data_IF_017953350100
#
_entry.id   IF_017953350100
#
_cell.length_a   1.000
_cell.length_b   1.000
_cell.length_c   1.000
_cell.angle_alpha   90.00
_cell.angle_beta   90.00
_cell.angle_gamma   90.00
#
_symmetry.space_group_name_H-M   'P 1'
#
loop_
_entity.id
_entity.type
_entity.pdbx_description
1 polymer ?
#
# COMPACT_ATOMS: atom_id res chain seq x y z
N UNK A 1 -29.53 13.53 -40.55
CA UNK A 1 -29.95 13.53 -39.07
C UNK A 1 -30.00 15.13 -38.26
N UNK A 2 -31.39 15.76 -38.34
CA UNK A 2 -31.47 17.02 -37.42
C UNK A 2 -31.47 16.90 -36.17
N UNK A 3 -29.88 17.31 -35.83
CA UNK A 3 -30.00 17.50 -34.13
C UNK A 3 -30.88 18.71 -34.23
N UNK A 4 -31.93 18.76 -33.43
CA UNK A 4 -32.91 19.80 -33.06
C UNK A 4 -31.81 20.16 -31.29
N UNK A 5 -31.21 21.55 -31.75
CA UNK A 5 -30.83 22.46 -30.54
C UNK A 5 -31.86 22.87 -30.03
N UNK A 6 -32.33 21.99 -28.51
CA UNK A 6 -33.27 22.51 -27.53
C UNK A 6 -32.45 23.64 -26.70
N UNK A 7 -33.49 24.27 -26.57
CA UNK A 7 -33.17 26.04 -26.25
C UNK A 7 -32.52 26.26 -24.91
N UNK A 8 -31.31 26.93 -24.51
CA UNK A 8 -30.91 26.67 -23.29
C UNK A 8 -31.96 26.98 -21.77
N UNK A 9 -32.74 27.54 -22.38
CA UNK A 9 -33.56 27.61 -21.00
C UNK A 9 -34.59 26.54 -20.95
N UNK A 10 -34.71 25.15 -21.47
CA UNK A 10 -35.57 24.52 -21.51
C UNK A 10 -34.58 23.42 -20.60
N UNK A 11 -33.40 23.52 -21.31
CA UNK A 11 -32.11 22.45 -20.53
C UNK A 11 -32.37 23.16 -18.89
N UNK A 12 -32.07 24.35 -18.57
CA UNK A 12 -32.11 24.94 -17.66
C UNK A 12 -33.08 24.69 -16.36
N UNK A 13 -34.49 24.61 -17.16
CA UNK A 13 -35.26 24.28 -16.27
C UNK A 13 -35.81 23.19 -16.11
N UNK A 14 -35.36 21.99 -17.14
CA UNK A 14 -35.10 20.36 -16.55
C UNK A 14 -34.25 20.45 -15.56
N UNK A 15 -33.58 20.90 -16.01
CA UNK A 15 -32.57 20.44 -14.61
C UNK A 15 -32.33 21.23 -13.34
N UNK A 16 -33.23 22.54 -13.30
CA UNK A 16 -33.67 22.84 -12.06
C UNK A 16 -34.64 22.38 -11.43
N UNK A 17 -35.80 21.53 -12.51
CA UNK A 17 -36.98 20.05 -11.70
C UNK A 17 -36.20 19.12 -11.37
N UNK A 18 -34.93 18.88 -11.93
CA UNK A 18 -33.99 17.55 -11.49
C UNK A 18 -34.09 17.80 -10.21
N UNK A 19 -33.19 18.61 -9.70
CA UNK A 19 -32.53 19.54 -8.81
C UNK A 19 -33.60 19.31 -7.43
N UNK A 20 -34.71 20.22 -7.70
CA UNK A 20 -35.94 20.07 -6.79
C UNK A 20 -36.21 18.79 -6.48
N UNK A 21 -36.41 17.82 -7.70
CA UNK A 21 -37.10 16.31 -6.82
C UNK A 21 -36.01 15.70 -6.17
N UNK A 22 -34.87 15.91 -7.01
CA UNK A 22 -33.19 14.94 -5.93
C UNK A 22 -33.81 15.47 -4.44
N UNK A 23 -33.78 17.29 -4.09
CA UNK A 23 -33.42 17.80 -3.39
C UNK A 23 -34.74 17.16 -2.40
N UNK A 24 -35.97 16.90 -2.71
CA UNK A 24 -37.65 16.54 -1.87
C UNK A 24 -37.38 15.12 -1.60
N UNK A 25 -36.40 13.99 -2.83
CA UNK A 25 -35.88 12.58 -2.17
C UNK A 25 -35.27 12.75 -0.73
N UNK A 26 -34.00 13.45 -1.41
CA UNK A 26 -33.45 13.22 -0.18
C UNK A 26 -33.65 14.05 1.49
N UNK A 27 -34.38 14.67 1.28
CA UNK A 27 -35.44 15.78 2.21
C UNK A 27 -36.46 14.26 3.25
N UNK A 28 -36.73 13.57 2.35
CA UNK A 28 -37.08 12.31 2.65
C UNK A 28 -36.82 11.66 3.60
N UNK A 29 -35.24 11.50 3.40
CA UNK A 29 -34.36 10.53 4.12
C UNK A 29 -34.74 10.94 5.37
N UNK A 30 -34.86 9.88 7.08
CA UNK A 30 -34.55 10.19 7.68
C UNK A 30 -32.64 10.58 8.00
N UNK A 31 -33.06 11.67 9.16
CA UNK A 31 -31.42 12.75 9.10
C UNK A 31 -30.79 11.94 10.77
N UNK A 32 -29.37 11.42 10.45
CA UNK A 32 -28.75 10.56 11.22
C UNK A 32 -27.85 11.12 12.09
N UNK A 33 -27.32 12.37 11.73
CA UNK A 33 -26.23 13.30 12.25
C UNK A 33 -27.25 14.96 12.00
N UNK A 34 -28.02 15.04 13.07
CA UNK A 34 -28.48 16.83 13.03
C UNK A 34 -28.01 17.84 13.31
N UNK A 35 -26.68 17.41 13.77
CA UNK A 35 -25.31 18.15 14.11
C UNK A 35 -24.06 18.23 13.03
N UNK A 36 -24.41 17.71 11.87
CA UNK A 36 -23.82 17.66 10.71
C UNK A 36 -23.20 18.99 10.42
N UNK A 37 -21.59 19.33 9.92
CA UNK A 37 -21.30 19.92 8.90
C UNK A 37 -20.48 19.48 7.71
N UNK A 38 -20.60 19.65 6.75
CA UNK A 38 -20.31 19.67 5.50
C UNK A 38 -18.80 20.70 5.26
N UNK A 39 -17.46 19.96 4.49
CA UNK A 39 -16.55 21.08 4.68
C UNK A 39 -15.64 21.04 3.01
N UNK A 40 -16.47 21.73 2.20
CA UNK A 40 -15.06 22.14 1.07
C UNK A 40 -14.01 22.50 0.88
N UNK A 41 -12.92 21.71 0.88
CA UNK A 41 -11.60 21.62 0.88
C UNK A 41 -11.14 22.17 -0.10
N UNK A 42 -10.73 23.87 -0.05
CA UNK A 42 -9.79 24.48 -1.11
C UNK A 42 -8.00 24.36 -0.40
N UNK A 43 -7.09 25.24 -1.57
CA UNK A 43 -5.93 25.24 -0.94
C UNK A 43 -5.82 26.86 -0.28
N UNK A 44 -6.33 27.65 -0.62
CA UNK A 44 -6.31 29.02 0.09
C UNK A 44 -7.79 29.22 1.15
N UNK A 45 -8.38 28.69 1.15
CA UNK A 45 -9.90 28.52 2.12
C UNK A 45 -10.75 27.24 1.75
N UNK A 46 -10.97 27.01 2.86
CA UNK A 46 -12.74 26.14 3.20
C UNK A 46 -13.87 26.82 3.63
N UNK A 47 -14.62 26.07 2.63
CA UNK A 47 -16.10 26.31 2.76
C UNK A 47 -16.32 25.73 3.91
N UNK A 48 -17.42 26.05 5.25
CA UNK A 48 -17.88 25.77 5.99
C UNK A 48 -19.66 25.03 6.10
N UNK A 49 -20.42 24.43 6.12
CA UNK A 49 -22.04 24.65 6.04
C UNK A 49 -22.21 23.83 6.97
N UNK A 50 -23.28 24.65 8.08
CA UNK A 50 -23.77 23.67 9.38
C UNK A 50 -25.03 23.57 9.14
N UNK A 51 -25.97 22.76 9.61
CA UNK A 51 -27.42 22.90 9.93
C UNK A 51 -28.12 23.72 10.04
N UNK A 52 -27.63 24.97 10.96
CA UNK A 52 -28.23 25.95 11.51
C UNK A 52 -26.85 26.97 12.48
N UNK A 53 -27.04 27.93 12.89
CA UNK A 53 -26.50 29.11 13.35
C UNK A 53 -27.25 29.34 14.72
N UNK A 54 -26.78 29.52 16.03
CA UNK A 54 -27.70 30.10 17.11
C UNK A 54 -28.43 31.15 17.29
N UNK A 55 -28.17 32.13 16.47
CA UNK A 55 -27.99 33.66 16.14
C UNK A 55 -29.08 33.77 14.85
N UNK A 56 -29.11 32.74 14.21
CA UNK A 56 -29.95 32.49 12.91
C UNK A 56 -29.34 33.43 11.60
N UNK A 57 -27.91 33.30 11.45
CA UNK A 57 -26.47 33.83 11.14
C UNK A 57 -27.06 32.57 9.75
N UNK A 58 -25.87 33.44 8.61
CA UNK A 58 -25.76 32.00 7.47
C UNK A 58 -25.27 31.23 7.77
N UNK A 59 -25.85 30.19 7.32
CA UNK A 59 -25.39 28.73 7.90
C UNK A 59 -23.85 28.42 7.20
N UNK A 60 -23.86 29.13 6.07
CA UNK A 60 -22.57 28.62 5.25
C UNK A 60 -21.31 30.31 5.74
N UNK A 61 -20.20 29.68 5.61
CA UNK A 61 -19.51 30.46 5.84
C UNK A 61 -17.68 30.28 5.41
N UNK A 62 -16.87 30.64 5.22
CA UNK A 62 -15.38 30.84 4.12
C UNK A 62 -14.46 31.19 5.35
N UNK A 63 -13.39 30.27 5.70
CA UNK A 63 -12.42 30.18 6.38
C UNK A 63 -11.24 30.45 5.45
N UNK A 64 -10.06 31.24 6.06
CA UNK A 64 -8.57 30.73 5.69
C UNK A 64 -7.90 29.63 5.67
N UNK A 65 -7.17 28.81 4.70
CA UNK A 65 -6.35 27.78 4.95
C UNK A 65 -5.78 27.54 6.68
N UNK A 66 -5.37 28.76 6.79
CA UNK A 66 -3.89 29.08 7.37
C UNK A 66 -4.64 28.64 8.93
N UNK A 67 -3.45 28.41 9.92
CA UNK A 67 -3.54 27.95 11.06
C UNK A 67 -4.54 28.85 11.80
N UNK A 68 -4.74 30.72 12.03
CA UNK A 68 -5.73 31.16 12.80
C UNK A 68 -6.78 30.61 12.21
N UNK A 69 -7.30 30.72 10.93
CA UNK A 69 -8.35 30.45 9.91
C UNK A 69 -9.12 28.87 10.75
N UNK A 70 -7.90 28.28 10.80
CA UNK A 70 -8.77 26.64 11.20
C UNK A 70 -9.32 26.75 12.49
N UNK A 71 -8.42 27.39 13.26
CA UNK A 71 -8.72 27.92 14.64
C UNK A 71 -10.08 28.48 14.72
N UNK A 72 -10.50 29.35 13.86
CA UNK A 72 -11.55 30.44 13.94
C UNK A 72 -12.78 29.53 13.22
N UNK A 73 -12.40 28.59 12.13
CA UNK A 73 -13.51 27.05 12.02
C UNK A 73 -13.51 26.38 12.99
N UNK A 74 -12.87 25.83 13.83
CA UNK A 74 -13.12 25.06 15.23
C UNK A 74 -14.06 25.88 15.79
N UNK A 75 -13.90 27.25 16.41
CA UNK A 75 -13.99 28.18 17.37
C UNK A 75 -15.69 28.35 16.84
N UNK A 76 -16.11 28.28 15.64
CA UNK A 76 -17.46 28.58 15.02
C UNK A 76 -18.57 27.01 15.04
N UNK A 77 -17.42 26.44 14.84
CA UNK A 77 -18.21 24.69 14.62
C UNK A 77 -18.50 24.37 15.96
N UNK A 78 -17.45 24.90 17.50
CA UNK A 78 -18.33 24.52 18.60
C UNK A 78 -19.31 25.88 19.09
N UNK A 79 -19.39 26.67 18.63
CA UNK A 79 -20.49 27.59 18.86
C UNK A 79 -22.36 27.20 17.99
N UNK A 80 -21.87 26.74 16.52
CA UNK A 80 -23.05 25.77 16.24
C UNK A 80 -23.03 24.62 16.98
N UNK A 81 -22.70 23.98 17.68
CA UNK A 81 -22.91 22.97 18.49
C UNK A 81 -22.41 21.37 17.63
N UNK A 82 -21.83 21.90 16.39
CA UNK A 82 -21.23 20.61 15.63
C UNK A 82 -20.71 19.38 16.62
N UNK A 83 -20.72 18.06 15.85
CA UNK A 83 -20.24 17.28 17.12
C UNK A 83 -19.94 16.16 15.75
N UNK A 84 -20.01 16.15 14.60
CA UNK A 84 -19.66 15.70 13.52
C UNK A 84 -19.11 16.65 12.21
N UNK A 85 -17.93 16.15 11.48
CA UNK A 85 -17.48 17.02 9.94
C UNK A 85 -17.49 16.24 8.85
N UNK A 86 -17.82 16.06 7.77
CA UNK A 86 -17.53 15.57 6.83
C UNK A 86 -16.78 16.34 5.66
N UNK A 87 -15.85 15.65 5.05
CA UNK A 87 -14.80 16.59 4.12
C UNK A 87 -14.39 15.76 3.58
N UNK A 88 -14.51 16.59 1.63
CA UNK A 88 -14.02 15.67 0.88
C UNK A 88 -12.15 15.39 0.38
N UNK A 89 -11.49 14.41 0.38
CA UNK A 89 -10.42 14.23 0.41
C UNK A 89 -9.52 14.69 -1.08
N UNK A 90 -9.12 15.61 -0.82
CA UNK A 90 -8.49 16.83 -1.77
C UNK A 90 -6.89 16.79 -1.55
N UNK A 91 -6.34 15.71 -1.86
CA UNK A 91 -4.72 15.41 -1.62
C UNK A 91 -4.39 16.23 -0.50
N UNK A 92 -3.00 16.93 -0.40
CA UNK A 92 -2.32 17.31 0.71
C UNK A 92 -3.31 18.51 2.02
N UNK A 93 -4.12 19.61 1.00
CA UNK A 93 -5.13 20.01 1.62
C UNK A 93 -6.19 19.84 2.45
N UNK A 94 -6.42 18.72 2.83
CA UNK A 94 -7.48 18.02 3.43
C UNK A 94 -6.65 17.50 4.67
N UNK A 95 -6.03 17.52 4.79
CA UNK A 95 -5.26 16.75 6.11
C UNK A 95 -4.74 17.82 7.28
N UNK A 96 -4.03 18.39 6.59
CA UNK A 96 -4.30 19.79 7.82
C UNK A 96 -5.49 19.85 8.47
N UNK A 97 -6.22 20.23 8.20
CA UNK A 97 -8.08 20.34 8.40
C UNK A 97 -8.25 19.11 9.05
N UNK A 98 -8.34 18.13 8.40
CA UNK A 98 -8.71 16.93 8.93
C UNK A 98 -7.99 16.28 10.86
N UNK A 99 -6.48 16.71 10.50
CA UNK A 99 -5.78 16.95 12.12
C UNK A 99 -6.50 17.68 12.85
N UNK A 100 -6.35 19.04 12.24
CA UNK A 100 -6.65 20.14 13.20
C UNK A 100 -8.69 19.60 14.10
N UNK A 101 -9.30 19.56 13.32
CA UNK A 101 -10.66 18.76 13.44
C UNK A 101 -10.60 17.54 14.49
N UNK A 102 -9.93 16.71 14.43
CA UNK A 102 -9.82 15.62 14.98
C UNK A 102 -9.00 15.66 16.56
N UNK A 103 -8.03 16.88 16.61
CA UNK A 103 -7.49 17.27 17.63
C UNK A 103 -8.33 18.41 18.69
N UNK A 104 -9.18 18.90 18.03
CA UNK A 104 -10.65 19.33 18.58
C UNK A 104 -11.63 18.55 18.74
N UNK A 105 -11.76 17.46 19.20
CA UNK A 105 -12.67 16.15 19.66
C UNK A 105 -13.79 16.03 18.42
N UNK A 106 -13.49 16.73 17.08
CA UNK A 106 -14.90 16.26 16.11
C UNK A 106 -14.87 14.71 15.70
N UNK A 107 -16.07 14.51 15.76
CA UNK A 107 -15.99 13.21 14.77
C UNK A 107 -16.02 13.69 13.45
N UNK A 108 -14.64 13.02 12.70
CA UNK A 108 -14.55 13.72 11.27
C UNK A 108 -14.76 12.63 9.99
N UNK A 109 -15.70 12.43 9.46
CA UNK A 109 -16.00 11.85 8.01
C UNK A 109 -14.66 12.27 6.52
N UNK A 110 -13.90 11.89 6.48
CA UNK A 110 -12.98 12.35 5.62
C UNK A 110 -14.04 11.23 4.24
N UNK A 111 -14.11 11.61 2.65
CA UNK A 111 -14.97 11.47 1.89
C UNK A 111 -14.40 11.24 0.69
N UNK A 112 -14.58 10.11 -0.20
CA UNK A 112 -14.26 10.49 -1.61
C UNK A 112 -14.51 11.15 -2.55
N UNK A 113 -14.32 11.78 -3.24
CA UNK A 113 -14.76 12.92 -4.20
C UNK A 113 -15.20 12.19 -5.31
N UNK A 114 -15.67 10.68 -5.68
CA UNK A 114 -16.09 10.03 -5.84
C UNK A 114 -17.93 9.87 -5.24
N UNK A 115 -18.24 10.01 -4.19
CA UNK A 115 -19.21 10.04 -2.83
C UNK A 115 -20.08 11.33 -3.90
N UNK A 116 -19.30 12.58 -3.71
CA UNK A 116 -20.05 13.56 -3.53
C UNK A 116 -20.18 13.82 -5.07
N UNK A 117 -19.52 14.05 -6.24
CA UNK A 117 -19.44 14.18 -7.82
C UNK A 117 -21.03 13.18 -8.09
N UNK A 118 -21.88 12.71 -7.43
CA UNK A 118 -22.82 11.73 -7.78
C UNK A 118 -23.84 12.06 -8.58
N UNK A 119 -23.92 13.29 -8.94
CA UNK A 119 -24.98 14.09 -9.30
C UNK A 119 -24.53 15.32 -10.54
N UNK A 120 -24.98 14.80 -11.64
CA UNK A 120 -24.43 15.41 -12.71
C UNK A 120 -25.74 16.61 -13.25
N UNK A 121 -25.15 17.69 -13.63
CA UNK A 121 -25.89 18.98 -14.29
C UNK A 121 -26.06 20.33 -12.73
N UNK A 122 -25.53 20.05 -11.71
CA UNK A 122 -25.40 21.37 -10.59
C UNK A 122 -24.29 22.37 -10.92
N UNK A 123 -24.43 23.67 -11.02
CA UNK A 123 -23.31 24.42 -10.84
C UNK A 123 -22.45 24.18 -9.88
N UNK A 124 -21.17 24.59 -10.20
CA UNK A 124 -20.42 24.23 -9.42
C UNK A 124 -19.80 25.59 -8.72
N UNK A 125 -19.61 25.64 -6.93
CA UNK A 125 -19.38 26.84 -6.33
C UNK A 125 -19.04 25.94 -5.04
N UNK A 126 -17.76 26.45 -4.34
CA UNK A 126 -17.03 26.01 -3.35
C UNK A 126 -18.80 25.99 -1.85
N UNK A 127 -19.56 27.25 -2.12
CA UNK A 127 -20.59 27.51 -1.46
C UNK A 127 -21.95 26.49 -1.24
N UNK A 128 -21.89 25.46 -2.63
CA UNK A 128 -22.48 24.48 -2.89
C UNK A 128 -22.49 23.26 -2.68
N UNK A 129 -21.13 23.78 -2.91
CA UNK A 129 -20.60 22.16 -2.73
C UNK A 129 -19.95 21.58 -1.03
N UNK A 130 -20.28 22.52 0.01
CA UNK A 130 -19.89 22.56 1.29
C UNK A 130 -21.40 22.30 1.85
N UNK A 131 -22.65 22.92 1.21
CA UNK A 131 -23.64 22.20 1.48
C UNK A 131 -24.38 21.22 0.79
N UNK A 132 -23.74 20.80 0.10
CA UNK A 132 -24.20 19.37 -0.80
C UNK A 132 -23.64 18.44 0.67
N UNK A 133 -22.07 18.31 0.89
CA UNK A 133 -21.31 18.04 1.23
C UNK A 133 -22.12 17.50 3.22
N UNK A 134 -23.12 18.59 3.43
CA UNK A 134 -23.46 18.45 4.89
C UNK A 134 -24.97 17.80 4.71
N UNK A 135 -25.34 18.05 3.54
CA UNK A 135 -26.55 17.31 3.48
C UNK A 135 -26.60 15.70 3.59
N UNK A 136 -25.61 15.36 2.33
CA UNK A 136 -25.40 14.39 2.41
C UNK A 136 -24.75 13.18 3.76
N UNK A 137 -23.96 14.44 4.22
CA UNK A 137 -23.42 13.67 5.79
C UNK A 137 -24.58 13.77 6.67
N UNK A 138 -25.68 14.92 7.29
CA UNK A 138 -26.48 14.65 7.47
C UNK A 138 -27.46 13.19 7.42
N UNK A 139 -28.16 12.95 6.61
CA UNK A 139 -28.45 11.65 5.99
C UNK A 139 -27.41 10.52 5.99
N UNK A 140 -26.44 10.47 6.58
CA UNK A 140 -25.32 9.41 6.74
C UNK A 140 -25.52 8.20 4.93
N UNK A 141 -25.15 9.59 4.36
CA UNK A 141 -24.79 8.89 2.73
C UNK A 141 -23.21 8.47 2.36
N UNK A 142 -23.04 9.59 2.96
CA UNK A 142 -20.89 9.43 2.74
C UNK A 142 -20.65 8.41 3.41
N UNK A 143 -19.82 7.36 2.78
CA UNK A 143 -19.02 6.19 2.90
C UNK A 143 -17.60 6.93 3.49
N UNK A 144 -17.13 6.44 4.37
CA UNK A 144 -15.53 7.26 5.23
C UNK A 144 -14.75 6.27 4.70
N UNK A 145 -13.64 7.34 4.15
CA UNK A 145 -12.28 6.82 3.87
C UNK A 145 -11.52 5.83 5.04
N UNK A 146 -11.35 4.84 4.82
CA UNK A 146 -10.12 4.59 6.35
C UNK A 146 -8.54 5.41 6.11
N UNK A 147 -9.20 5.56 7.92
CA UNK A 147 -8.12 7.10 8.10
C UNK A 147 -7.44 6.09 9.54
N UNK A 148 -5.65 5.72 9.44
CA UNK A 148 -5.15 5.01 10.88
C UNK A 148 -5.52 6.05 11.89
N UNK A 149 -4.90 5.08 12.66
CA UNK A 149 -4.61 6.32 14.34
C UNK A 149 -3.07 7.13 13.47
N UNK A 150 -3.60 8.05 14.67
CA UNK A 150 -2.36 9.05 14.81
C UNK A 150 -0.65 8.17 14.20
N UNK A 151 -0.40 7.79 15.51
CA UNK A 151 0.40 6.60 15.47
C UNK A 151 0.91 6.03 14.42
N UNK A 152 -0.02 5.22 13.69
CA UNK A 152 0.13 4.99 12.40
C UNK A 152 0.18 5.69 10.89
N UNK A 153 -0.56 6.54 11.31
CA UNK A 153 -0.17 7.66 10.08
C UNK A 153 1.38 8.22 10.26
N UNK A 154 1.37 8.72 11.28
CA UNK A 154 3.19 9.29 11.14
C UNK A 154 4.08 8.16 10.67
N UNK A 155 4.26 7.11 11.19
CA UNK A 155 4.82 5.51 10.90
C UNK A 155 4.58 5.24 9.44
N UNK A 156 3.07 5.60 8.73
CA UNK A 156 2.54 5.85 7.09
C UNK A 156 3.29 6.37 6.87
N UNK A 157 3.67 7.89 7.17
CA UNK A 157 4.55 9.16 6.09
C UNK A 157 6.71 8.90 6.17
N UNK A 158 6.63 8.07 7.12
CA UNK A 158 8.32 8.08 7.43
C UNK A 158 8.42 6.89 6.36
N UNK A 159 7.46 5.70 6.50
CA UNK A 159 7.75 4.06 5.32
C UNK A 159 7.44 4.66 4.09
N UNK A 160 6.39 5.52 3.35
CA UNK A 160 6.42 6.16 2.61
C UNK A 160 7.68 7.02 1.55
N UNK A 161 7.85 8.01 2.71
CA UNK A 161 8.92 8.55 2.54
C UNK A 161 10.23 8.14 2.18
N UNK A 162 10.43 6.97 3.01
CA UNK A 162 11.67 5.70 2.89
C UNK A 162 11.92 5.45 1.43
N UNK A 163 10.72 4.85 1.42
CA UNK A 163 10.53 3.93 0.13
C UNK A 163 10.64 4.94 -1.75
N UNK A 164 10.34 5.91 -1.20
CA UNK A 164 10.33 7.23 -1.93
C UNK A 164 12.01 7.61 -2.14
N UNK A 165 12.86 7.91 -1.22
CA UNK A 165 14.15 7.59 -0.72
C UNK A 165 14.79 6.58 -1.96
N UNK A 166 14.51 5.52 -1.65
CA UNK A 166 14.97 4.22 -2.27
C UNK A 166 14.66 4.20 -3.86
N UNK A 167 13.40 4.40 -4.16
CA UNK A 167 13.59 4.54 -5.48
C UNK A 167 14.51 5.84 -6.03
N UNK A 168 14.47 6.68 -5.32
CA UNK A 168 15.52 7.78 -5.98
C UNK A 168 16.45 7.35 -6.25
N UNK A 169 17.36 6.31 -5.60
CA UNK A 169 18.36 6.52 -4.76
C UNK A 169 19.29 5.39 -5.81
N UNK A 170 18.09 4.63 -6.13
CA UNK A 170 18.25 3.24 -7.31
C UNK A 170 18.13 4.13 -9.10
N UNK A 171 18.12 5.42 -9.07
CA UNK A 171 17.97 6.22 -9.95
C UNK A 171 19.56 6.38 -10.18
N UNK A 172 20.10 6.86 -9.21
CA UNK A 172 21.39 6.74 -9.62
C UNK A 172 22.09 5.53 -9.68
N UNK A 173 22.17 4.52 -9.04
CA UNK A 173 22.49 3.36 -9.48
C UNK A 173 22.59 3.32 -10.93
N UNK A 174 21.54 3.10 -11.56
CA UNK A 174 21.56 2.88 -12.92
C UNK A 174 22.53 4.09 -14.46
N UNK A 175 22.34 4.90 -13.32
CA UNK A 175 23.11 6.44 -13.99
C UNK A 175 24.35 6.05 -14.22
N UNK A 176 24.50 5.61 -13.24
CA UNK A 176 26.35 4.74 -12.34
C UNK A 176 26.59 3.73 -13.88
N UNK A 177 25.68 3.06 -14.01
CA UNK A 177 25.64 1.90 -15.09
C UNK A 177 25.79 2.26 -16.28
N UNK A 178 24.76 3.35 -16.63
CA UNK A 178 24.98 4.08 -17.74
C UNK A 178 26.43 4.40 -18.22
N UNK A 179 27.00 5.72 -16.84
CA UNK A 179 27.89 6.30 -17.20
C UNK A 179 29.42 5.04 -17.67
N UNK A 180 29.14 4.16 -17.04
CA UNK A 180 30.61 3.11 -16.88
C UNK A 180 30.24 2.50 -18.53
N UNK A 181 29.01 1.81 -19.04
CA UNK A 181 28.87 1.49 -20.28
C UNK A 181 29.47 2.72 -21.59
N UNK A 182 28.95 4.14 -21.12
CA UNK A 182 29.55 4.98 -22.12
C UNK A 182 30.97 5.05 -22.42
N UNK A 183 31.71 4.62 -21.05
CA UNK A 183 33.07 4.51 -20.91
C UNK A 183 33.77 3.15 -22.11
N UNK A 184 32.83 2.09 -21.89
CA UNK A 184 32.81 0.85 -22.32
C UNK A 184 33.33 -0.01 -21.34
N UNK A 185 33.35 0.24 -20.19
CA UNK A 185 33.49 -0.37 -18.84
C UNK A 185 32.50 -1.38 -18.35
N UNK A 186 32.32 -2.83 -18.95
CA UNK A 186 31.57 -3.73 -18.51
C UNK A 186 31.37 -4.42 -17.02
N UNK A 187 31.64 -3.31 -16.37
CA UNK A 187 31.58 -3.93 -14.58
C UNK A 187 30.57 -4.51 -14.65
N UNK A 188 29.14 -4.10 -14.94
CA UNK A 188 28.08 -4.98 -14.77
C UNK A 188 27.93 -6.23 -15.56
N UNK A 189 29.03 -6.83 -15.85
CA UNK A 189 29.18 -8.09 -17.01
C UNK A 189 29.55 -9.16 -15.85
N UNK A 190 30.28 -9.01 -15.04
CA UNK A 190 31.12 -9.44 -13.78
C UNK A 190 30.85 -8.95 -12.28
N UNK A 191 30.11 -8.29 -12.21
CA UNK A 191 29.47 -7.57 -11.09
C UNK A 191 27.73 -7.60 -10.87
N UNK A 192 26.97 -8.46 -10.06
CA UNK A 192 25.75 -8.31 -9.87
C UNK A 192 25.05 -7.55 -9.22
N UNK A 193 26.17 -6.36 -8.33
CA UNK A 193 25.88 -5.39 -7.97
C UNK A 193 26.82 -4.27 -8.10
N UNK A 194 26.63 -2.84 -8.51
CA UNK A 194 27.72 -2.26 -8.76
C UNK A 194 28.51 -1.15 -7.56
N UNK A 195 27.37 -1.38 -6.66
CA UNK A 195 27.27 -0.65 -5.48
C UNK A 195 27.55 -1.77 -4.24
N UNK A 196 28.07 -2.76 -4.51
CA UNK A 196 29.17 -3.96 -3.42
C UNK A 196 29.74 -3.18 -3.29
N UNK A 197 30.72 -4.01 -2.69
CA UNK A 197 32.09 -4.10 -2.04
C UNK A 197 33.21 -4.29 -3.32
N UNK A 198 33.38 -4.84 -3.88
CA UNK A 198 34.02 -4.54 -5.13
C UNK A 198 33.91 -3.62 -6.08
N UNK A 199 32.35 -3.41 -6.48
CA UNK A 199 32.01 -2.13 -7.23
C UNK A 199 32.54 -1.01 -6.47
N UNK A 200 32.25 -0.26 -5.13
CA UNK A 200 32.44 0.56 -4.72
C UNK A 200 33.60 1.07 -4.95
N UNK A 201 34.68 -0.02 -4.86
CA UNK A 201 36.02 -0.08 -4.29
C UNK A 201 37.11 0.81 -6.06
N UNK A 202 36.52 -0.36 -6.74
CA UNK A 202 36.47 0.03 -8.52
C UNK A 202 36.10 1.15 -8.73
N UNK A 203 34.78 1.66 -8.28
CA UNK A 203 34.46 2.96 -8.97
C UNK A 203 35.06 4.35 -8.19
N UNK A 204 35.59 4.06 -6.80
CA UNK A 204 36.69 5.21 -6.15
C UNK A 204 38.00 5.53 -6.38
N UNK A 205 37.95 4.11 -7.17
CA UNK A 205 39.76 4.45 -7.81
C UNK A 205 39.53 4.86 -8.70
N UNK A 206 38.48 5.19 -9.63
CA UNK A 206 38.62 5.34 -11.16
C UNK A 206 38.05 6.94 -11.22
N UNK A 207 37.45 7.29 -10.32
CA UNK A 207 36.87 8.70 -10.03
C UNK A 207 38.80 9.20 -9.02
N UNK A 208 39.39 8.60 -8.24
CA UNK A 208 40.56 8.84 -7.80
C UNK A 208 41.65 9.16 -9.11
N UNK A 209 41.69 8.44 -10.16
CA UNK A 209 42.54 8.54 -11.71
C UNK A 209 43.05 7.52 -12.18
N UNK A 210 42.64 6.27 -11.34
CA UNK A 210 43.04 4.64 -11.62
C UNK A 210 42.59 4.80 -13.15
N UNK A 211 43.34 4.38 -14.30
CA UNK A 211 43.36 3.62 -15.27
C UNK A 211 43.29 2.40 -15.80
N UNK A 212 44.62 1.66 -14.95
CA UNK A 212 45.24 0.80 -15.14
C UNK A 212 44.20 -0.64 -14.67
N UNK A 213 43.42 -1.53 -15.76
CA UNK A 213 42.78 -2.56 -15.47
C UNK A 213 42.94 -3.79 -14.45
N UNK A 214 44.68 -4.01 -14.35
CA UNK A 214 44.76 -4.65 -13.50
C UNK A 214 44.81 -4.61 -11.92
N UNK A 215 45.19 -2.90 -11.62
CA UNK A 215 45.08 -2.63 -10.52
C UNK A 215 43.56 -2.57 -9.92
N UNK A 216 42.88 -1.98 -11.14
CA UNK A 216 41.27 -1.74 -10.63
C UNK A 216 40.66 -2.99 -9.92
N UNK A 217 41.21 -4.54 -11.11
CA UNK A 217 40.63 -5.85 -10.42
C UNK A 217 40.95 -5.83 -9.26
N UNK A 218 42.73 -5.83 -9.11
CA UNK A 218 42.80 -5.99 -7.73
C UNK A 218 42.45 -6.15 -6.68
N UNK A 219 41.23 -4.72 -6.27
CA UNK A 219 40.34 -4.41 -5.40
C UNK A 219 38.95 -5.62 -5.33
N UNK A 220 39.19 -6.78 -5.98
CA UNK A 220 38.21 -7.25 -5.85
C UNK A 220 38.11 -7.66 -4.13
N UNK A 221 36.66 -8.08 -4.09
CA UNK A 221 36.60 -8.88 -2.14
C UNK A 221 36.59 -10.40 -2.69
N UNK A 222 37.39 -11.42 -1.77
CA UNK A 222 37.13 -12.92 -1.98
C UNK A 222 36.40 -13.44 -2.37
N UNK A 223 35.09 -13.14 -2.01
CA UNK A 223 33.76 -13.38 -2.56
C UNK A 223 32.89 -12.92 -3.83
N UNK A 224 34.17 -12.34 -4.69
CA UNK A 224 33.32 -12.30 -6.19
C UNK A 224 33.72 -13.29 -6.63
N UNK A 225 33.09 -13.50 -7.40
CA UNK A 225 32.79 -15.07 -8.02
C UNK A 225 33.70 -15.16 -9.31
N UNK A 226 33.82 -14.04 -9.85
CA UNK A 226 34.69 -13.48 -11.03
C UNK A 226 36.01 -13.57 -10.65
N UNK A 227 37.04 -13.92 -11.58
CA UNK A 227 38.82 -13.99 -11.02
C UNK A 227 39.21 -12.42 -11.92
N UNK A 228 39.81 -12.01 -11.12
CA UNK A 228 40.85 -10.96 -11.88
C UNK A 228 41.33 -10.40 -12.85
N UNK A 229 41.22 -11.44 -13.82
CA UNK A 229 41.40 -11.52 -15.24
C UNK A 229 40.13 -10.77 -16.06
N UNK A 230 39.39 -11.74 -15.33
CA UNK A 230 37.89 -11.53 -16.31
C UNK A 230 37.28 -9.86 -15.73
N UNK A 231 37.62 -9.34 -14.49
CA UNK A 231 37.40 -8.40 -14.34
C UNK A 231 38.14 -7.29 -14.65
N UNK A 232 39.45 -7.49 -14.94
CA UNK A 232 40.89 -6.14 -15.80
C UNK A 232 40.24 -6.16 -17.28
N UNK A 233 39.93 -7.43 -17.90
CA UNK A 233 39.02 -7.77 -19.55
C UNK A 233 38.15 -6.24 -19.48
N UNK A 234 36.93 -6.70 -18.40
CA UNK A 234 35.55 -5.69 -18.38
C UNK A 234 36.19 -4.14 -17.82
N UNK A 235 37.41 -3.98 -17.42
CA UNK A 235 37.26 -2.06 -17.09
C UNK A 235 38.62 -2.11 -18.38
N UNK A 236 39.26 -2.46 -19.06
CA UNK A 236 39.51 -1.79 -20.66
C UNK A 236 38.69 -1.33 -21.22
N UNK A 237 38.87 -0.03 -21.19
CA UNK A 237 37.75 0.91 -22.05
C UNK A 237 38.05 2.15 -22.21
N UNK A 238 37.39 3.11 -22.18
CA UNK A 238 37.53 4.59 -22.78
C UNK A 238 37.23 5.66 -21.78
N UNK A 239 38.31 5.99 -20.58
CA UNK A 239 37.43 7.03 -19.40
C UNK A 239 37.50 8.56 -19.86
N UNK A 240 36.38 9.03 -20.24
CA UNK A 240 36.06 10.38 -20.84
C UNK A 240 35.66 11.36 -19.60
N UNK A 241 36.14 12.09 -19.96
CA UNK A 241 35.92 13.38 -18.57
C UNK A 241 34.56 13.17 -18.51
N UNK A 242 33.63 13.93 -19.28
CA UNK A 242 31.69 13.69 -18.97
C UNK A 242 31.17 12.45 -18.33
N UNK A 243 31.66 11.55 -18.24
CA UNK A 243 31.10 10.42 -17.85
C UNK A 243 32.04 10.13 -16.37
N UNK A 244 33.29 10.28 -16.44
CA UNK A 244 33.77 10.61 -15.02
C UNK A 244 32.85 11.48 -14.05
N UNK A 245 32.80 12.50 -14.71
CA UNK A 245 32.00 13.54 -14.04
C UNK A 245 30.65 13.45 -13.72
N UNK A 246 29.73 12.74 -14.59
CA UNK A 246 28.49 11.91 -14.40
C UNK A 246 28.72 11.01 -13.23
N UNK A 247 29.64 10.02 -13.34
CA UNK A 247 29.68 9.23 -12.54
C UNK A 247 30.30 9.50 -10.91
N UNK A 248 30.93 10.70 -10.83
CA UNK A 248 31.29 10.96 -9.89
C UNK A 248 29.73 11.89 -9.16
N UNK A 249 29.29 12.59 -9.82
CA UNK A 249 28.06 13.35 -8.94
C UNK A 249 26.77 12.46 -8.61
N UNK A 250 26.86 11.37 -9.36
CA UNK A 250 26.00 9.97 -8.90
C UNK A 250 26.25 9.12 -8.37
N UNK A 251 27.78 8.97 -7.53
CA UNK A 251 27.99 8.41 -6.89
C UNK A 251 27.76 9.40 -5.39
N UNK A 252 28.12 10.32 -5.64
CA UNK A 252 28.06 11.32 -4.59
C UNK A 252 26.60 11.28 -4.13
N UNK A 253 25.27 11.43 -4.50
CA UNK A 253 23.42 11.68 -3.93
C UNK A 253 23.25 10.38 -3.89
N UNK A 254 24.00 9.14 -4.43
CA UNK A 254 24.00 7.69 -3.85
C UNK A 254 23.70 7.46 -2.70
N UNK A 255 25.63 7.98 -2.49
CA UNK A 255 26.14 8.32 -1.10
C UNK A 255 25.15 8.87 0.05
N UNK A 256 24.68 10.32 -0.44
CA UNK A 256 24.08 11.11 0.62
C UNK A 256 22.68 10.49 0.70
N UNK A 257 21.92 9.03 -0.33
CA UNK A 257 20.46 8.79 0.27
C UNK A 257 20.75 7.65 0.94
N UNK A 258 21.75 7.41 1.32
CA UNK A 258 21.83 5.75 1.62
C UNK A 258 21.86 6.43 2.94
N UNK A 259 22.66 7.87 3.59
CA UNK A 259 22.82 8.30 4.59
C UNK A 259 21.55 8.89 4.89
N UNK A 260 21.04 9.87 4.41
CA UNK A 260 19.79 9.94 4.81
C UNK A 260 18.62 8.89 5.43
N UNK A 261 18.48 7.86 4.36
CA UNK A 261 18.01 6.59 4.42
C UNK A 261 18.29 6.00 5.75
N UNK A 262 19.12 6.14 5.90
CA UNK A 262 19.83 5.43 7.71
C UNK A 262 19.05 6.39 8.85
N UNK A 263 19.72 7.49 8.66
CA UNK A 263 18.59 8.76 9.91
C UNK A 263 17.10 8.19 9.86
N UNK A 264 16.64 8.32 8.52
CA UNK A 264 14.91 7.75 8.75
C UNK A 264 14.58 6.35 9.15
N UNK A 265 15.61 5.78 9.16
CA UNK A 265 15.43 4.26 9.55
C UNK A 265 15.71 4.43 11.23
N UNK A 266 16.08 5.15 11.53
CA UNK A 266 16.08 5.53 12.70
C UNK A 266 14.68 6.11 13.40
N UNK A 267 14.22 6.99 12.34
CA UNK A 267 12.93 7.69 13.33
C UNK A 267 12.07 6.77 13.02
N UNK A 268 11.56 5.57 11.77
CA UNK A 268 10.76 4.52 12.09
C UNK A 268 11.56 3.54 13.38
N UNK A 269 12.50 3.37 13.61
CA UNK A 269 12.75 2.22 14.96
C UNK A 269 11.81 3.25 15.76
N UNK A 270 12.32 4.16 15.84
CA UNK A 270 11.72 5.57 17.32
C UNK A 270 10.27 5.38 17.28
N UNK A 271 10.05 5.53 16.29
CA UNK A 271 8.30 5.67 16.51
C UNK A 271 7.18 4.27 16.40
N UNK A 272 8.23 2.67 16.04
CA UNK A 272 7.79 1.75 16.41
C UNK A 272 8.20 1.43 17.82
N UNK A 273 8.84 2.18 18.43
CA UNK A 273 9.30 2.15 19.86
C UNK A 273 7.87 2.69 20.81
N UNK A 274 7.36 3.48 20.40
CA UNK A 274 6.77 4.52 20.80
C UNK A 274 5.23 4.35 20.43
N UNK A 275 4.82 3.37 19.87
CA UNK A 275 3.69 2.67 19.48
C UNK A 275 3.24 2.12 20.46
N UNK A 276 1.30 1.63 21.04
CA UNK A 276 1.34 0.98 21.97
C UNK A 276 1.53 -0.32 22.06
N UNK A 277 2.50 -1.14 23.17
CA UNK A 277 3.28 -2.23 22.63
C UNK A 277 2.29 -3.76 23.15
N UNK A 278 2.17 -4.83 22.58
CA UNK A 278 1.35 -6.00 23.50
C UNK A 278 1.77 -6.27 24.24
N UNK A 279 1.13 -6.50 25.68
CA UNK A 279 1.92 -7.43 26.46
C UNK A 279 1.74 -8.84 26.94
N UNK A 280 2.38 -9.80 27.43
CA UNK A 280 2.48 -11.19 27.67
C UNK A 280 2.57 -12.06 26.28
N UNK A 281 3.41 -11.24 25.83
CA UNK A 281 3.48 -12.33 24.22
C UNK A 281 4.66 -13.61 24.99
N UNK A 282 4.59 -14.53 24.28
CA UNK A 282 5.09 -15.46 23.96
C UNK A 282 6.69 -14.84 23.35
N UNK A 283 8.14 -15.93 23.53
CA UNK A 283 9.08 -15.54 22.73
C UNK A 283 8.89 -15.51 21.68
N UNK A 284 9.32 -14.80 20.51
CA UNK A 284 9.63 -14.80 19.20
C UNK A 284 10.68 -15.93 18.83
N UNK A 285 9.67 -16.67 17.90
CA UNK A 285 10.21 -18.09 17.58
C UNK A 285 11.67 -17.70 16.72
N UNK A 286 12.90 -18.38 16.85
CA UNK A 286 14.04 -18.32 15.71
C UNK A 286 13.84 -18.48 14.35
N UNK A 287 14.67 -17.61 13.47
CA UNK A 287 14.34 -17.60 12.12
C UNK A 287 14.79 -18.97 11.97
N UNK A 288 13.35 -19.87 11.15
CA UNK A 288 13.96 -21.14 10.34
C UNK A 288 15.14 -20.93 8.95
N UNK A 289 15.18 -18.99 8.90
CA UNK A 289 15.63 -19.61 7.70
C UNK A 289 16.54 -17.97 7.67
N UNK A 290 17.98 -17.57 8.22
CA UNK A 290 18.78 -16.67 7.94
C UNK A 290 18.96 -15.83 6.53
N UNK A 291 18.29 -15.17 6.49
CA UNK A 291 18.39 -14.56 5.24
C UNK A 291 19.46 -13.42 5.13
N UNK A 292 20.42 -13.61 4.11
CA UNK A 292 21.51 -12.61 3.62
C UNK A 292 20.32 -10.88 3.61
N UNK A 293 21.13 -10.09 4.51
CA UNK A 293 20.80 -8.43 4.50
C UNK A 293 20.88 -8.02 3.15
N UNK A 294 19.73 -7.39 2.64
CA UNK A 294 19.86 -6.84 1.14
C UNK A 294 20.08 -5.57 1.59
N UNK A 295 20.65 -4.78 0.04
CA UNK A 295 21.46 -3.10 0.62
C UNK A 295 20.35 -2.20 0.97
N UNK A 296 18.98 -2.61 0.61
CA UNK A 296 17.97 -1.78 1.36
C UNK A 296 17.27 -1.96 2.50
N UNK A 297 17.53 -3.12 2.86
CA UNK A 297 17.29 -3.69 4.22
C UNK A 297 17.50 -2.42 5.58
N UNK A 298 16.16 -2.35 6.29
CA UNK A 298 16.25 -1.01 7.47
C UNK A 298 17.21 -1.32 8.08
N UNK A 299 18.55 -0.78 8.90
CA UNK A 299 19.08 -0.94 9.63
C UNK A 299 18.88 -1.13 11.39
N UNK A 300 17.42 -1.75 11.10
CA UNK A 300 17.33 -2.22 12.53
C UNK A 300 16.51 -3.30 12.37
N UNK A 301 16.17 -4.14 13.66
CA UNK A 301 15.72 -5.49 13.70
C UNK A 301 14.02 -4.87 13.83
N UNK A 302 13.41 -4.92 12.26
CA UNK A 302 11.86 -4.35 12.05
C UNK A 302 11.30 -5.84 12.44
N UNK A 303 11.36 -7.21 12.74
CA UNK A 303 10.72 -8.19 12.59
C UNK A 303 10.34 -7.72 14.50
N UNK A 304 10.92 -7.86 14.93
CA UNK A 304 11.32 -7.79 16.54
C UNK A 304 10.37 -6.41 17.29
N UNK A 305 10.47 -5.35 16.22
CA UNK A 305 9.99 -3.81 16.47
C UNK A 305 8.14 -4.49 16.51
N UNK A 306 8.19 -4.94 15.18
CA UNK A 306 6.58 -5.09 14.63
C UNK A 306 6.32 -6.20 15.17
N UNK A 307 6.15 -7.12 15.92
CA UNK A 307 6.26 -8.64 16.71
C UNK A 307 5.47 -7.79 18.11
N UNK A 308 6.72 -6.42 18.68
CA UNK A 308 6.15 -6.13 20.10
C UNK A 308 4.68 -5.16 19.90
N UNK A 309 4.37 -4.22 18.86
CA UNK A 309 3.27 -3.62 18.51
C UNK A 309 2.24 -4.14 17.86
N UNK A 310 2.15 -5.68 17.47
CA UNK A 310 1.17 -6.12 16.33
C UNK A 310 0.52 -6.91 17.63
N UNK A 311 1.60 -7.80 17.94
CA UNK A 311 1.63 -8.75 18.91
C UNK A 311 1.23 -10.73 18.25
N UNK A 312 1.79 -10.44 16.76
CA UNK A 312 2.10 -11.43 15.93
C UNK A 312 3.50 -11.17 15.10
N UNK A 313 3.60 -12.37 14.74
CA UNK A 313 4.97 -12.20 13.62
C UNK A 313 4.45 -12.31 11.84
N UNK A 314 4.48 -12.13 11.75
CA UNK A 314 4.09 -11.64 10.17
C UNK A 314 4.57 -11.86 9.45
N UNK A 315 6.39 -12.33 9.53
CA UNK A 315 7.16 -12.86 8.61
C UNK A 315 7.15 -14.42 8.67
N UNK A 316 6.34 -14.80 9.46
CA UNK A 316 6.26 -16.26 9.53
C UNK A 316 5.65 -16.10 8.29
N UNK A 317 4.55 -15.47 7.44
CA UNK A 317 3.73 -15.81 6.68
C UNK A 317 4.62 -16.14 5.28
N UNK A 318 4.51 -17.13 4.62
CA UNK A 318 5.53 -17.28 3.61
C UNK A 318 5.10 -16.05 2.36
N UNK A 319 5.80 -15.90 1.66
CA UNK A 319 5.86 -14.59 0.85
C UNK A 319 5.93 -13.49 1.40
N UNK A 320 6.06 -12.96 2.90
CA UNK A 320 5.99 -11.68 3.82
C UNK A 320 7.80 -11.58 4.57
N UNK A 321 8.16 -10.77 3.63
CA UNK A 321 9.33 -10.15 4.47
C UNK A 321 9.02 -8.96 5.28
N UNK A 322 9.97 -8.44 6.05
CA UNK A 322 10.26 -7.68 7.17
C UNK A 322 9.50 -6.02 6.07
N UNK A 323 10.47 -6.15 4.98
CA UNK A 323 9.68 -4.56 4.25
C UNK A 323 8.33 -4.80 4.09
N UNK A 324 8.18 -5.93 3.19
CA UNK A 324 6.27 -5.83 3.30
C UNK A 324 5.49 -6.06 4.75
N UNK A 325 5.94 -6.43 5.66
CA UNK A 325 5.16 -6.65 6.95
C UNK A 325 5.23 -5.25 7.16
N UNK A 326 6.59 -4.32 7.29
CA UNK A 326 6.61 -2.76 8.06
C UNK A 326 5.85 -2.07 6.77
N UNK A 327 5.47 -2.17 5.45
CA UNK A 327 4.76 -1.63 4.62
C UNK A 327 2.90 -1.77 5.22
N UNK A 328 2.90 -3.36 5.36
CA UNK A 328 1.43 -3.73 5.98
C UNK A 328 0.89 -2.99 6.91
N UNK A 329 2.21 -2.85 7.94
CA UNK A 329 1.86 -2.51 9.28
C UNK A 329 1.37 -0.69 9.09
N UNK A 330 2.30 -0.16 8.28
CA UNK A 330 2.02 1.63 8.30
C UNK A 330 0.70 1.61 7.22
N UNK A 331 0.44 1.10 6.52
CA UNK A 331 -0.72 1.18 5.55
C UNK A 331 -2.07 0.77 6.44
N UNK A 332 -2.13 -0.22 7.45
CA UNK A 332 -3.57 -1.04 7.71
C UNK A 332 -3.21 -0.54 9.17
N UNK A 333 -2.20 -0.38 9.85
CA UNK A 333 -2.44 0.03 11.13
C UNK A 333 -2.11 -1.49 12.23
N UNK A 334 -2.54 -1.58 13.25
CA UNK A 334 -2.82 -2.90 14.03
C UNK A 334 -3.79 -3.16 14.27
N UNK A 335 -4.86 -1.97 14.51
CA UNK A 335 -6.61 -2.31 14.37
C UNK A 335 -7.31 -2.92 13.39
N UNK A 336 -7.35 -4.19 13.40
CA UNK A 336 -8.55 -4.70 12.51
C UNK A 336 -9.76 -4.98 12.51
N UNK A 337 -10.38 -4.47 13.72
CA UNK A 337 -11.46 -4.46 14.09
C UNK A 337 -12.15 -3.71 13.37
N UNK A 338 -11.89 -2.08 12.83
CA UNK A 338 -12.31 -1.63 11.34
C UNK A 338 -12.91 -2.69 10.36
N UNK A 339 -12.58 -3.79 10.17
CA UNK A 339 -12.94 -4.34 9.03
C UNK A 339 -13.79 -5.88 9.69
N UNK A 340 -14.91 -6.21 10.16
CA UNK A 340 -15.64 -6.86 10.83
C UNK A 340 -15.58 -8.10 10.25
N UNK A 341 -15.30 -8.48 9.25
CA UNK A 341 -15.22 -9.73 8.23
C UNK A 341 -13.83 -9.85 7.54
N UNK A 342 -13.46 -10.70 6.94
CA UNK A 342 -12.26 -10.80 6.25
C UNK A 342 -12.59 -10.82 4.35
N UNK A 343 -14.21 -10.83 4.32
CA UNK A 343 -14.62 -10.57 3.26
C UNK A 343 -14.41 -8.75 2.79
N UNK A 344 -15.27 -7.74 3.81
CA UNK A 344 -14.90 -6.21 3.77
C UNK A 344 -13.87 -6.01 4.04
N UNK A 345 -12.67 -6.39 4.36
CA UNK A 345 -11.03 -6.07 4.11
C UNK A 345 -10.56 -6.22 2.48
N UNK A 346 -11.04 -7.80 2.40
CA UNK A 346 -10.34 -7.97 0.94
C UNK A 346 -10.90 -7.50 0.01
N UNK A 347 -12.28 -7.00 0.07
CA UNK A 347 -13.22 -5.87 -0.35
C UNK A 347 -12.62 -4.48 -0.73
N UNK A 348 -12.27 -4.22 0.49
CA UNK A 348 -11.68 -3.21 0.60
C UNK A 348 -10.24 -2.95 -0.07
N UNK A 349 -9.28 -3.48 0.03
CA UNK A 349 -8.05 -3.57 -0.76
C UNK A 349 -8.72 -3.61 -2.39
N UNK A 350 -9.60 -4.23 -2.77
CA UNK A 350 -9.63 -4.14 -3.82
C UNK A 350 -9.14 -5.60 -4.65
N UNK A 351 -8.98 -6.42 -3.30
CA UNK A 351 -8.10 -7.83 -4.50
C UNK A 351 -9.45 -8.62 -4.47
N UNK A 352 -10.55 -8.49 -4.21
CA UNK A 352 -12.11 -9.19 -4.51
C UNK A 352 -12.62 -9.07 -5.90
N UNK A 353 -13.04 -10.22 -6.91
CA UNK A 353 -13.29 -9.65 -8.00
C UNK A 353 -14.43 -9.10 -7.84
N UNK A 354 -14.97 -8.15 -9.02
CA UNK A 354 -16.28 -7.03 -8.79
C UNK A 354 -16.72 -7.30 -9.98
N UNK A 355 -17.79 -8.31 -9.98
CA UNK A 355 -18.87 -9.00 -10.75
C UNK A 355 -19.76 -7.44 -11.12
N UNK A 356 -19.91 -7.68 -13.04
CA UNK A 356 -20.67 -6.91 -13.40
C UNK A 356 -21.90 -7.67 -13.89
N UNK A 357 -22.64 -8.35 -13.54
CA UNK A 357 -23.74 -8.76 -14.52
C UNK A 357 -24.63 -7.93 -14.90
N UNK A 358 -25.35 -8.41 -16.23
CA UNK A 358 -26.47 -7.78 -16.79
C UNK A 358 -27.28 -9.08 -17.01
N UNK A 359 -28.38 -8.92 -17.22
CA UNK A 359 -29.33 -10.11 -16.99
C UNK A 359 -28.78 -11.09 -17.46
N UNK A 360 -28.55 -11.71 -16.02
CA UNK A 360 -28.01 -12.73 -15.22
C UNK A 360 -26.58 -13.24 -15.74
N UNK A 361 -26.36 -12.63 -16.65
CA UNK A 361 -24.71 -12.63 -17.19
C UNK A 361 -23.88 -12.20 -16.96
N UNK A 362 -22.29 -12.79 -16.62
CA UNK A 362 -21.35 -12.14 -16.02
C UNK A 362 -20.61 -11.67 -16.99
N UNK A 363 -20.63 -10.32 -17.04
CA UNK A 363 -19.44 -9.41 -18.06
C UNK A 363 -18.58 -9.29 -17.78
N UNK A 364 -18.20 -8.91 -16.51
CA UNK A 364 -16.80 -8.30 -16.26
C UNK A 364 -16.00 -9.35 -14.72
N UNK A 365 -15.42 -9.75 -14.37
CA UNK A 365 -14.76 -10.26 -12.62
C UNK A 365 -13.50 -9.58 -12.32
N UNK A 366 -12.87 -8.53 -13.29
CA UNK A 366 -11.92 -7.47 -12.72
C UNK A 366 -12.08 -7.16 -11.59
N UNK A 367 -10.95 -7.07 -11.33
CA UNK A 367 -10.42 -6.65 -9.36
C UNK A 367 -10.93 -4.95 -9.71
N UNK A 368 -11.41 -4.13 -8.44
CA UNK A 368 -11.70 -2.47 -8.76
C UNK A 368 -10.25 -2.19 -9.40
N UNK A 369 -10.37 -1.17 -10.04
CA UNK A 369 -8.53 -0.23 -10.28
C UNK A 369 -8.55 0.10 -8.71
N UNK A 370 -7.49 0.16 -8.33
CA UNK A 370 -6.94 1.28 -7.22
C UNK A 370 -5.43 0.88 -7.32
N UNK A 371 -4.64 2.32 -6.51
CA UNK A 371 -3.69 2.42 -6.20
C UNK A 371 -3.17 1.92 -5.05
N UNK A 372 -3.75 1.24 -4.20
CA UNK A 372 -3.51 1.12 -2.50
C UNK A 372 -2.55 0.35 -2.39
N UNK A 373 -1.47 1.10 -1.72
CA UNK A 373 -0.03 0.42 -1.40
C UNK A 373 -0.33 -0.88 -0.53
N UNK A 374 -1.13 -1.02 0.45
CA UNK A 374 -0.99 -2.58 1.00
C UNK A 374 -1.49 -3.42 -0.14
N UNK A 375 -2.43 -3.04 -0.84
CA UNK A 375 -3.03 -4.17 -2.31
C UNK A 375 -1.53 -4.34 -2.42
N UNK A 376 -0.83 -3.55 -3.87
CA UNK A 376 0.29 -3.69 -3.80
C UNK A 376 1.52 -4.74 -3.09
N UNK A 377 1.49 -4.26 -1.87
CA UNK A 377 2.63 -5.30 -1.04
C UNK A 377 2.11 -6.66 -1.25
N UNK A 378 0.57 -7.01 -0.84
CA UNK A 378 0.16 -8.28 -1.45
C UNK A 378 0.39 -8.53 -2.30
N UNK A 379 0.53 -8.18 -3.66
CA UNK A 379 0.89 -8.49 -4.97
C UNK A 379 2.41 -8.69 -5.26
N UNK A 380 3.14 -7.99 -4.68
CA UNK A 380 4.70 -8.20 -4.56
C UNK A 380 4.77 -9.74 -3.58
N UNK A 381 4.22 -9.35 -2.52
CA UNK A 381 4.36 -10.91 -1.32
C UNK A 381 4.18 -11.71 -2.30
N UNK A 382 2.70 -11.70 -3.24
CA UNK A 382 2.65 -13.11 -3.89
C UNK A 382 3.25 -13.02 -5.43
N UNK A 383 3.90 -12.36 -5.83
CA UNK A 383 5.12 -12.75 -6.72
C UNK A 383 6.14 -13.38 -6.17
N UNK A 384 6.70 -13.27 -5.12
CA UNK A 384 7.95 -13.61 -4.45
C UNK A 384 7.65 -15.20 -4.08
N UNK A 385 6.54 -15.47 -4.15
CA UNK A 385 6.23 -17.34 -4.05
C UNK A 385 6.72 -17.65 -5.20
N UNK A 386 6.69 -17.36 -6.67
CA UNK A 386 6.93 -18.02 -7.78
C UNK A 386 8.25 -19.13 -7.72
N UNK A 387 8.74 -19.08 -7.32
CA UNK A 387 9.53 -20.33 -7.29
C UNK A 387 9.65 -20.92 -5.15
N UNK A 388 8.89 -20.46 -4.87
CA UNK A 388 8.42 -21.14 -3.28
C UNK A 388 7.83 -22.52 -3.37
N UNK A 389 8.86 -23.92 -2.43
CA UNK A 389 7.86 -24.89 -2.24
C UNK A 389 6.70 -25.21 -1.71
N UNK A 390 6.13 -24.45 -1.20
CA UNK A 390 5.73 -23.96 0.64
C UNK A 390 3.68 -23.84 -0.44
N UNK A 391 2.68 -23.88 0.77
CA UNK A 391 1.64 -24.39 -0.33
C UNK A 391 0.89 -23.51 -0.74
N UNK A 392 1.18 -21.76 -0.53
CA UNK A 392 1.04 -20.83 -0.92
C UNK A 392 2.35 -20.52 -2.60
N UNK A 393 2.69 -21.46 -2.37
CA UNK A 393 3.54 -21.47 -3.74
C UNK A 393 2.92 -22.39 -4.77
N UNK A 394 2.65 -23.45 -4.01
CA UNK A 394 2.07 -24.71 -5.02
C UNK A 394 0.95 -24.03 -5.45
N UNK A 395 0.02 -22.87 -4.91
CA UNK A 395 -1.19 -22.57 -4.91
C UNK A 395 -0.96 -21.77 -5.92
N UNK A 396 -0.46 -20.23 -6.14
CA UNK A 396 0.04 -19.47 -6.88
C UNK A 396 0.69 -20.04 -8.33
N UNK A 397 1.30 -21.17 -8.62
CA UNK A 397 1.52 -22.64 -9.77
C UNK A 397 0.58 -22.90 -10.44
N UNK A 398 -0.29 -23.31 -9.43
CA UNK A 398 -1.67 -24.01 -10.00
C UNK A 398 -2.83 -22.89 -10.73
N UNK A 399 -3.24 -21.65 -9.99
CA UNK A 399 -3.45 -20.50 -10.72
C UNK A 399 -3.31 -20.39 -11.50
N UNK A 400 -1.61 -19.94 -12.16
CA UNK A 400 -1.01 -19.79 -12.98
C UNK A 400 -1.25 -20.43 -14.33
N UNK A 401 -1.19 -21.79 -14.16
CA UNK A 401 -1.30 -22.65 -15.48
C UNK A 401 -3.03 -22.45 -15.96
N UNK A 402 -3.82 -21.92 -14.97
CA UNK A 402 -5.52 -21.74 -15.39
C UNK A 402 -5.54 -20.22 -15.84
N UNK A 403 -5.22 -19.59 -15.05
CA UNK A 403 -5.51 -18.24 -15.10
C UNK A 403 -4.47 -17.18 -16.07
N UNK A 404 -3.85 -17.87 -16.13
CA UNK A 404 -2.12 -16.39 -16.44
C UNK A 404 -1.75 -15.83 -15.10
N UNK A 405 -0.38 -15.33 -15.48
CA UNK A 405 0.39 -14.84 -14.51
C UNK A 405 -0.81 -13.87 -14.02
N UNK A 406 -1.16 -12.37 -14.28
CA UNK A 406 -1.54 -11.60 -13.55
C UNK A 406 -2.48 -11.85 -12.55
N UNK A 407 -3.60 -12.43 -13.03
CA UNK A 407 -4.53 -13.07 -12.24
C UNK A 407 -4.24 -14.18 -10.63
N UNK A 408 -3.33 -14.97 -11.26
CA UNK A 408 -2.59 -15.33 -10.29
C UNK A 408 -2.05 -15.01 -9.01
N UNK A 409 -1.65 -14.10 -9.73
CA UNK A 409 -0.50 -13.03 -8.47
C UNK A 409 -2.05 -12.46 -7.88
N UNK A 410 -3.10 -11.65 -8.52
CA UNK A 410 -4.06 -10.96 -7.88
C UNK A 410 -4.81 -12.46 -6.64
N UNK A 411 -5.09 -13.44 -7.02
CA UNK A 411 -5.59 -14.40 -6.47
C UNK A 411 -4.63 -14.79 -5.23
N UNK A 412 -3.50 -15.01 -5.57
CA UNK A 412 -2.54 -15.56 -4.61
C UNK A 412 -2.73 -14.29 -3.15
N UNK A 413 -2.25 -13.06 -3.91
CA UNK A 413 -2.45 -11.78 -2.88
C UNK A 413 -3.51 -11.73 -1.82
N UNK A 414 -4.85 -11.88 -2.53
CA UNK A 414 -6.19 -12.23 -1.82
C UNK A 414 -6.22 -13.30 -0.53
N UNK A 415 -5.23 -14.17 -1.00
CA UNK A 415 -5.33 -15.17 -0.36
C UNK A 415 -4.39 -15.07 1.03
N UNK A 416 -2.99 -14.46 0.63
CA UNK A 416 -2.52 -13.82 1.65
C UNK A 416 -2.97 -12.77 2.61
N UNK A 417 -3.63 -11.66 2.05
CA UNK A 417 -4.22 -11.10 2.58
C UNK A 417 -5.54 -11.61 3.85
N UNK A 418 -5.95 -12.48 3.12
CA UNK A 418 -7.10 -13.15 4.22
C UNK A 418 -6.01 -13.89 5.55
N UNK A 419 -4.92 -14.44 5.23
CA UNK A 419 -4.17 -14.90 5.99
C UNK A 419 -3.50 -14.30 7.39
N UNK A 420 -3.10 -12.60 6.34
CA UNK A 420 -2.90 -11.74 7.64
C UNK A 420 -4.10 -11.34 8.30
N UNK A 421 -4.85 -10.63 7.92
CA UNK A 421 -6.12 -10.79 8.48
C UNK A 421 -6.64 -11.46 9.49
N UNK A 422 -6.76 -12.66 9.92
CA UNK A 422 -6.76 -13.64 10.13
C UNK A 422 -5.64 -13.78 11.47
N UNK A 423 -4.65 -13.60 10.87
CA UNK A 423 -3.75 -13.22 12.17
C UNK A 423 -3.52 -12.22 12.94
N UNK A 424 -3.68 -11.12 12.35
CA UNK A 424 -4.14 -9.72 12.75
C UNK A 424 -5.03 -9.80 14.01
N UNK A 425 -6.16 -10.20 13.46
CA UNK A 425 -7.85 -10.53 14.24
C UNK A 425 -7.74 -11.47 15.03
N UNK A 426 -6.84 -12.88 14.88
CA UNK A 426 -7.29 -13.77 15.86
C UNK A 426 -5.74 -14.66 16.14
N UNK A 427 -5.00 -14.25 15.85
CA UNK A 427 -3.50 -14.51 16.59
C UNK A 427 -2.92 -15.81 15.66
N UNK A 428 -1.91 -16.20 16.21
CA UNK A 428 -1.41 -17.62 15.64
C UNK A 428 -1.82 -19.02 15.50
N UNK A 429 -2.66 -19.25 17.04
CA UNK A 429 -3.46 -20.28 17.18
C UNK A 429 -4.25 -20.87 16.24
N UNK A 430 -4.56 -19.82 15.87
CA UNK A 430 -6.27 -19.61 14.90
C UNK A 430 -6.01 -20.24 13.55
N UNK A 431 -5.08 -19.35 13.26
CA UNK A 431 -3.80 -19.35 11.60
C UNK A 431 -3.55 -20.72 11.68
N UNK A 432 -2.82 -21.63 12.41
CA UNK A 432 -2.38 -22.86 12.83
C UNK A 432 -3.63 -24.13 12.50
N UNK A 433 -4.19 -23.71 13.42
CA UNK A 433 -5.63 -24.66 13.34
C UNK A 433 -6.06 -24.54 11.64
N UNK A 434 -6.20 -23.52 11.06
CA UNK A 434 -7.37 -23.29 9.53
C UNK A 434 -6.28 -23.95 8.86
N UNK A 435 -4.75 -23.96 8.88
CA UNK A 435 -4.15 -24.63 7.55
C UNK A 435 -4.08 -26.02 7.72
N UNK A 436 -3.84 -26.48 8.92
CA UNK A 436 -4.27 -27.85 9.47
C UNK A 436 -5.95 -28.51 8.93
N UNK A 437 -6.76 -28.18 9.34
CA UNK A 437 -7.59 -28.39 8.64
C UNK A 437 -8.08 -28.10 7.09
N UNK A 438 -7.35 -27.30 6.73
CA UNK A 438 -7.23 -27.15 5.13
C UNK A 438 -6.31 -27.61 4.29
N UNK A 439 -5.04 -28.22 5.24
CA UNK A 439 -4.12 -29.52 4.85
C UNK A 439 -5.38 -30.71 4.14
N UNK A 440 -5.67 -30.77 5.60
CA UNK A 440 -6.65 -32.36 5.69
C UNK A 440 -7.69 -32.23 4.43
N UNK A 441 -8.35 -31.32 4.71
CA UNK A 441 -9.13 -30.75 3.30
C UNK A 441 -8.79 -31.51 1.96
N UNK A 442 -7.81 -30.82 1.75
CA UNK A 442 -6.64 -30.62 0.28
C UNK A 442 -6.28 -32.05 0.10
N UNK A 443 -6.29 -32.79 0.93
CA UNK A 443 -5.53 -34.77 1.00
C UNK A 443 -7.00 -35.23 0.86
N UNK A 444 -7.83 -34.72 1.51
CA UNK A 444 -9.21 -35.43 1.11
C UNK A 444 -9.46 -35.40 -0.68
N UNK A 445 -9.36 -34.08 -1.01
CA UNK A 445 -9.75 -34.15 -2.29
C UNK A 445 -8.93 -34.55 -3.08
N UNK A 446 -7.69 -34.27 -3.16
CA UNK A 446 -6.50 -34.91 -4.13
C UNK A 446 -6.72 -36.86 -3.62
N UNK A 447 -7.18 -37.27 -2.60
CA UNK A 447 -7.92 -38.81 -2.36
C UNK A 447 -8.82 -39.00 -3.45
N UNK A 448 -9.93 -38.56 -3.50
CA UNK A 448 -11.04 -38.77 -3.93
C UNK A 448 -11.11 -38.31 -5.13
N UNK A 449 -10.21 -37.36 -6.02
CA UNK A 449 -9.67 -36.88 -7.13
C UNK A 449 -8.82 -38.27 -7.61
N UNK A 450 -7.72 -38.72 -6.85
CA UNK A 450 -7.07 -39.95 -7.67
C UNK A 450 -7.45 -41.01 -7.85
N UNK A 451 -8.69 -41.54 -6.55
CA UNK A 451 -9.48 -42.25 -6.65
C UNK A 451 -10.07 -42.50 -8.15
N UNK A 452 -11.01 -41.30 -8.28
CA UNK A 452 -11.64 -41.33 -9.67
C UNK A 452 -11.41 -41.46 -10.64
N UNK A 453 -9.65 -40.61 -11.08
CA UNK A 453 -8.75 -40.85 -11.86
C UNK A 453 -8.56 -42.49 -12.29
N UNK A 454 -8.15 -43.18 -10.76
CA UNK A 454 -8.22 -44.83 -11.23
C UNK A 454 -8.95 -45.94 -11.53
N UNK A 455 -9.98 -45.24 -11.16
CA UNK A 455 -11.44 -46.01 -11.37
C UNK A 455 -12.10 -45.59 -13.21
N UNK A 456 -11.48 -44.58 -13.75
CA UNK A 456 -12.14 -44.21 -15.20
C UNK A 456 -10.80 -45.15 -15.71
N UNK A 457 -9.65 -45.33 -15.32
CA UNK A 457 -8.38 -46.10 -16.12
C UNK A 457 -8.23 -47.61 -15.53
N UNK A 458 -9.46 -47.52 -14.76
CA UNK A 458 -9.86 -49.46 -14.52
C UNK A 458 -8.55 -49.39 -13.45
N UNK A 459 -7.86 -48.97 -12.66
CA UNK A 459 -7.29 -49.12 -11.21
C UNK A 459 -7.95 -48.96 -10.40
N UNK A 460 -7.90 -50.23 -9.28
CA UNK A 460 -8.09 -50.13 -7.76
C UNK A 460 -6.68 -49.45 -7.14
N UNK A 461 -7.25 -47.90 -6.26
CA UNK A 461 -6.40 -47.67 -5.30
C UNK A 461 -6.35 -48.54 -3.85
N UNK A 462 -5.38 -49.18 -3.57
CA UNK A 462 -5.15 -49.35 -2.21
C UNK A 462 -4.73 -48.60 -1.57
N UNK A 463 -4.75 -47.78 -0.24
CA UNK A 463 -3.30 -47.61 0.49
C UNK A 463 -3.03 -48.07 1.10
N UNK A 464 -1.47 -47.97 0.63
CA UNK A 464 -0.20 -48.44 1.29
C UNK A 464 -0.37 -47.86 3.35
N UNK A 465 -0.25 -48.65 4.25
CA UNK A 465 0.10 -48.51 5.02
C UNK A 465 1.52 -48.30 5.53
N UNK A 466 1.86 -47.05 5.98
CA UNK A 466 3.18 -46.64 5.85
C UNK A 466 4.09 -47.32 7.27
N UNK A 467 5.03 -49.22 7.11
CA UNK A 467 6.03 -49.54 7.57
C UNK A 467 6.99 -48.34 8.00
N UNK A 468 6.67 -48.56 9.42
CA UNK A 468 7.91 -47.57 10.00
C UNK A 468 9.14 -48.17 10.26
N UNK A 469 9.92 -47.96 9.07
CA UNK A 469 11.25 -48.34 8.76
C UNK A 469 11.78 -47.41 7.47
N UNK A 470 11.80 -46.03 7.54
CA UNK A 470 12.99 -45.41 6.75
C UNK A 470 13.44 -44.03 7.47
N UNK A 471 14.10 -44.39 8.08
CA UNK A 471 14.98 -43.18 8.74
C UNK A 471 16.35 -43.83 8.49
N UNK A 472 16.74 -43.70 7.46
CA UNK A 472 18.61 -43.56 6.86
C UNK A 472 18.60 -42.07 6.62
#
# INVERSE_FOLDING_TARGET
>A
MVVRNIPEARRALDEATRQARQAAELAALPVKHPHACGIDVGDNSHWACVASTPDGSEAVREFPAHTPGLRDLVAWLRQCGVTTVALEATGVYGHVLFLSLLEAGFNVVMTSAKFTRQIQGRPKTDKRDCQWIQRLHAHGLLPAIFQPDEATHTLRDYVRQRANLVRLSGQHIQRMQKALELMNLKLTTVLGDVTGVTGLRVIRAILAGERDPHVLAGLRDRRCGHTAAEIATALDGRYRPEYICELRCCLTLWQHYQDVIAELDKEIAAQLRGMKRQTGLPALPARTRVRGRKPHDPKFDVRTALYFVTGVDLTAIEGIDEMHALTLVSELGCDFSKWPTVKQFSSWLGLCPNFRKTGGKVQSSRTRRGKGRAAHAFRLAAWCLMRSKGALGAYLRRQRSRLGAPKAITATAHKLARVVYNLMRFGHAYVKQTEETYAEQVRERLEKQLQRRAKELGYELKKVEATAEATL
#
